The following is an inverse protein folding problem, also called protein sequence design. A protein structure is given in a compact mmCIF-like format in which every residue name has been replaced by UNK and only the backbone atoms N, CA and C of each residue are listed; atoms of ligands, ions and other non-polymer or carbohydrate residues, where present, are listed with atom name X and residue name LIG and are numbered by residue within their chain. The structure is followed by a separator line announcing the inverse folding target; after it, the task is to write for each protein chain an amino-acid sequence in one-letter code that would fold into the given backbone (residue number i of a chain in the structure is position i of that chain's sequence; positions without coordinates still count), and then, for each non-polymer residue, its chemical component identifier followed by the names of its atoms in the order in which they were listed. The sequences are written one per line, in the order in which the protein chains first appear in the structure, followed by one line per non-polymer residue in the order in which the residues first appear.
data_IF_457729648090
#
_entry.id   IF_457729648090
#
_cell.length_a   1.000
_cell.length_b   1.000
_cell.length_c   1.000
_cell.angle_alpha   90.00
_cell.angle_beta   90.00
_cell.angle_gamma   90.00
#
_symmetry.space_group_name_H-M   'P 1'
#
loop_
_entity.id
_entity.type
_entity.pdbx_description
1 polymer ?
#
# COMPACT_ATOMS: atom_id res chain seq x y z
N UNK A 1 6.28 5.31 -16.59
CA UNK A 1 6.00 5.83 -15.50
C UNK A 1 6.50 4.44 -14.30
N UNK A 2 5.54 3.77 -14.37
CA UNK A 2 5.73 2.21 -13.08
C UNK A 2 7.00 1.19 -13.28
N UNK A 3 7.20 1.21 -15.15
CA UNK A 3 8.58 0.89 -14.79
C UNK A 3 10.34 1.55 -14.49
N UNK A 4 9.47 2.86 -14.64
CA UNK A 4 11.44 3.76 -13.70
C UNK A 4 11.21 3.72 -12.49
N UNK A 5 9.90 3.55 -12.18
CA UNK A 5 10.21 3.61 -10.32
C UNK A 5 10.06 2.40 -9.59
N UNK A 6 9.93 1.31 -10.70
CA UNK A 6 10.31 -0.22 -10.19
C UNK A 6 12.08 -0.10 -10.28
N UNK A 7 12.50 0.45 -11.58
CA UNK A 7 14.07 0.06 -12.06
C UNK A 7 14.68 1.20 -10.71
N UNK A 8 13.90 2.33 -10.32
CA UNK A 8 15.18 2.52 -9.22
C UNK A 8 14.80 2.21 -7.50
N UNK A 9 14.38 1.80 -7.83
CA UNK A 9 14.19 0.99 -6.61
C UNK A 9 14.90 -1.12 -6.29
N UNK A 10 14.91 -0.97 -7.79
CA UNK A 10 14.87 -2.76 -8.01
C UNK A 10 16.18 -2.78 -8.52
N UNK A 11 16.48 -1.70 -9.05
CA UNK A 11 17.82 -1.32 -9.76
C UNK A 11 17.74 -2.77 -11.81
N UNK A 12 16.63 -3.24 -11.60
CA UNK A 12 16.01 -3.55 -12.79
C UNK A 12 15.07 -3.09 -13.60
N UNK A 13 14.65 -2.58 -14.78
CA UNK A 13 13.62 -2.30 -15.73
C UNK A 13 12.73 -3.58 -15.91
N UNK A 14 11.38 -3.82 -15.56
CA UNK A 14 10.56 -4.52 -15.57
C UNK A 14 9.85 -4.23 -17.19
N UNK A 15 9.39 -5.61 -17.34
CA UNK A 15 8.44 -5.45 -18.75
C UNK A 15 7.05 -5.36 -18.31
N UNK A 16 6.43 -4.92 -18.90
CA UNK A 16 4.45 -5.20 -18.65
C UNK A 16 4.14 -6.06 -17.99
N UNK A 17 4.44 -7.49 -18.75
CA UNK A 17 4.10 -8.43 -18.26
C UNK A 17 4.84 -9.02 -16.69
N UNK A 18 5.70 -8.64 -16.25
CA UNK A 18 6.70 -8.39 -15.02
C UNK A 18 6.03 -7.83 -14.07
N UNK A 19 5.26 -6.58 -14.39
CA UNK A 19 4.28 -5.63 -13.73
C UNK A 19 2.58 -6.78 -13.54
N UNK A 20 2.51 -6.93 -14.41
CA UNK A 20 1.17 -7.87 -14.38
C UNK A 20 1.58 -9.00 -13.14
N UNK A 21 2.60 -9.93 -13.59
CA UNK A 21 2.54 -10.84 -12.53
C UNK A 21 2.93 -10.71 -11.68
N UNK A 22 3.72 -9.45 -10.80
CA UNK A 22 3.55 -9.62 -9.76
C UNK A 22 2.52 -8.90 -9.06
N UNK A 23 1.60 -8.31 -9.57
CA UNK A 23 0.41 -8.46 -9.41
C UNK A 23 -0.56 -9.48 -8.34
N UNK A 24 0.26 -10.52 -8.89
CA UNK A 24 -0.41 -12.11 -8.53
C UNK A 24 0.34 -12.56 -7.20
N UNK A 25 1.12 -11.86 -6.60
CA UNK A 25 2.28 -12.41 -5.92
C UNK A 25 2.02 -12.61 -4.50
N UNK A 26 2.51 -13.98 -3.82
CA UNK A 26 1.55 -14.64 -2.95
C UNK A 26 1.08 -14.16 -1.52
N UNK A 27 1.77 -13.03 -1.59
CA UNK A 27 2.23 -12.31 0.05
C UNK A 27 1.00 -11.09 -0.49
N UNK A 28 0.09 -10.83 -1.40
CA UNK A 28 -1.12 -9.73 -1.69
C UNK A 28 -1.96 -10.21 -1.63
N UNK A 29 -3.30 -9.53 -0.76
CA UNK A 29 -4.47 -10.21 -0.41
C UNK A 29 -4.90 -9.96 -1.67
N UNK A 30 -6.67 -11.29 -2.43
CA UNK A 30 -7.02 -10.94 -3.15
C UNK A 30 -7.48 -10.22 -3.37
N UNK A 31 -8.18 -8.98 -2.25
CA UNK A 31 -8.88 -7.71 -2.85
C UNK A 31 -7.84 -6.37 -3.24
N UNK A 32 -6.52 -6.68 -3.24
CA UNK A 32 -5.63 -5.65 -3.00
C UNK A 32 -5.40 -6.05 -4.46
N UNK A 33 -4.71 -7.38 -4.95
CA UNK A 33 -4.38 -8.09 -6.45
C UNK A 33 -5.58 -7.54 -7.04
N UNK A 34 -6.82 -7.69 -6.84
CA UNK A 34 -8.36 -6.46 -7.84
C UNK A 34 -8.03 -5.60 -8.02
N UNK A 35 -7.96 -4.52 -6.57
CA UNK A 35 -7.60 -3.09 -6.58
C UNK A 35 -6.38 -3.03 -7.79
N UNK A 36 -4.83 -3.71 -7.55
CA UNK A 36 -3.93 -3.06 -8.19
C UNK A 36 -4.08 -3.53 -10.08
N UNK A 37 -4.41 -4.33 -9.90
CA UNK A 37 -5.18 -4.80 -11.54
C UNK A 37 -5.84 -4.05 -12.22
N UNK A 38 -7.38 -3.58 -11.37
CA UNK A 38 -8.08 -2.32 -11.83
C UNK A 38 -7.41 -1.08 -12.12
N UNK A 39 -6.16 -0.81 -11.47
CA UNK A 39 -5.70 0.78 -11.70
C UNK A 39 -4.66 0.45 -12.36
N UNK A 40 -3.85 -0.43 -12.82
CA UNK A 40 -3.28 -1.10 -14.26
C UNK A 40 -3.70 -0.88 -15.49
N UNK A 41 -4.93 -1.88 -15.39
CA UNK A 41 -5.74 -1.33 -16.28
C UNK A 41 -6.59 -0.48 -16.48
N UNK A 42 -6.81 0.55 -15.79
CA UNK A 42 -7.68 1.67 -15.76
C UNK A 42 -9.27 1.48 -15.60
N UNK A 43 -9.43 0.88 -14.97
CA UNK A 43 -10.83 0.23 -15.06
C UNK A 43 -11.79 0.97 -14.29
N UNK A 44 -10.98 1.73 -13.39
CA UNK A 44 -12.21 2.62 -12.35
C UNK A 44 -12.97 3.78 -12.82
N UNK A 45 -14.02 3.61 -12.43
CA UNK A 45 -15.18 4.97 -12.90
C UNK A 45 -14.61 5.74 -11.75
N UNK A 46 -13.75 6.69 -11.95
CA UNK A 46 -13.31 7.66 -11.82
C UNK A 46 -12.47 9.25 -12.68
N UNK A 47 -12.45 10.69 -11.83
CA UNK A 47 -12.27 11.07 -13.06
C UNK A 47 -13.11 12.09 -13.96
N UNK A 48 -12.28 12.00 -15.40
CA UNK A 48 -13.12 11.60 -16.45
C UNK A 48 -13.82 10.95 -17.26
N UNK A 49 -14.32 10.12 -16.61
CA UNK A 49 -15.26 8.52 -16.69
C UNK A 49 -16.41 9.68 -16.60
N UNK A 50 -16.66 10.27 -15.39
CA UNK A 50 -17.88 10.55 -14.94
C UNK A 50 -18.60 11.94 -15.20
N UNK A 51 -17.91 12.82 -16.67
CA UNK A 51 -17.84 13.74 -16.74
C UNK A 51 -19.03 13.88 -18.04
N UNK A 52 -19.25 12.72 -18.50
CA UNK A 52 -20.68 12.09 -19.90
C UNK A 52 -21.44 11.40 -19.14
N UNK A 53 -21.72 11.37 -18.38
CA UNK A 53 -22.41 10.55 -16.92
C UNK A 53 -23.78 11.67 -16.84
N UNK A 54 -24.78 12.31 -17.35
CA UNK A 54 -25.86 13.20 -16.72
C UNK A 54 -26.31 12.38 -15.06
N UNK A 55 -25.86 13.73 -14.23
CA UNK A 55 -26.35 13.58 -13.03
C UNK A 55 -25.27 13.56 -12.25
N UNK A 56 -23.97 13.07 -12.65
CA UNK A 56 -22.82 12.47 -11.92
C UNK A 56 -21.61 13.05 -12.26
N UNK A 57 -22.07 14.31 -12.74
CA UNK A 57 -20.21 14.62 -13.87
C UNK A 57 -19.56 15.21 -12.10
N UNK A 58 -20.41 15.76 -10.99
CA UNK A 58 -19.63 16.08 -9.75
C UNK A 58 -18.88 15.07 -9.27
N UNK A 59 -18.54 13.99 -9.86
CA UNK A 59 -17.97 12.75 -9.31
C UNK A 59 -16.48 12.84 -9.93
N UNK A 60 -16.29 13.96 -10.55
CA UNK A 60 -15.35 13.39 -11.33
C UNK A 60 -14.17 14.64 -11.02
N UNK A 61 -14.45 15.31 -10.07
CA UNK A 61 -14.02 16.89 -9.22
C UNK A 61 -14.05 16.36 -8.11
N UNK A 62 -12.67 16.28 -7.16
CA UNK A 62 -12.62 16.27 -6.04
C UNK A 62 -13.59 17.16 -4.94
N UNK A 63 -14.22 17.10 -4.26
CA UNK A 63 -14.46 18.16 -3.62
C UNK A 63 -13.50 19.00 -2.86
N UNK A 64 -12.83 18.51 -2.34
CA UNK A 64 -11.73 19.44 -1.22
C UNK A 64 -10.88 20.24 -2.53
N UNK A 65 -10.31 19.23 -3.33
CA UNK A 65 -9.35 19.81 -3.94
C UNK A 65 -9.44 20.64 -5.37
N UNK A 66 -10.88 20.48 -5.69
CA UNK A 66 -11.37 21.00 -7.07
C UNK A 66 -10.18 20.99 -7.75
N UNK A 67 -9.80 19.58 -8.35
CA UNK A 67 -9.03 18.83 -9.25
C UNK A 67 -9.77 17.38 -9.62
N UNK A 68 -9.51 17.10 -10.54
CA UNK A 68 -9.83 15.46 -10.95
C UNK A 68 -9.24 14.72 -10.22
N UNK A 69 -10.38 14.20 -9.79
CA UNK A 69 -10.59 12.76 -8.71
C UNK A 69 -9.89 11.47 -9.63
N UNK A 70 -8.92 11.48 -9.83
CA UNK A 70 -8.24 10.39 -10.65
C UNK A 70 -7.50 9.47 -9.61
N UNK A 71 -7.11 8.29 -9.77
CA UNK A 71 -6.22 7.12 -8.93
C UNK A 71 -5.19 7.74 -8.55
N UNK A 72 -4.47 9.00 -9.24
CA UNK A 72 -3.25 9.42 -8.61
C UNK A 72 -3.09 10.79 -7.64
N UNK A 73 -4.44 11.38 -7.52
CA UNK A 73 -5.13 12.48 -7.30
C UNK A 73 -5.32 11.73 -5.87
N UNK A 74 -6.17 10.57 -5.70
CA UNK A 74 -6.96 9.74 -4.54
C UNK A 74 -5.69 9.57 -4.10
N UNK A 75 -4.58 8.55 -4.36
CA UNK A 75 -3.63 8.22 -3.46
C UNK A 75 -2.40 8.55 -3.06
N UNK A 76 -2.05 9.88 -3.58
CA UNK A 76 -0.57 10.67 -3.39
C UNK A 76 -0.94 12.03 -3.10
N UNK A 77 -1.86 12.55 -3.98
CA UNK A 77 -2.58 13.97 -3.60
C UNK A 77 -3.28 14.77 -3.07
N UNK A 78 -4.65 14.38 -2.62
CA UNK A 78 -5.27 14.61 -2.33
C UNK A 78 -4.99 15.30 -0.83
N UNK A 79 -5.64 16.28 -0.33
CA UNK A 79 -5.63 17.01 0.38
C UNK A 79 -7.06 16.88 1.77
N UNK A 80 -7.76 15.88 1.09
CA UNK A 80 -8.89 15.72 2.03
C UNK A 80 -8.31 14.19 3.66
N UNK A 81 -8.62 14.19 4.46
CA UNK A 81 -8.14 13.16 5.24
C UNK A 81 -8.01 11.78 4.82
N UNK A 82 -7.26 11.18 4.51
CA UNK A 82 -6.51 9.87 4.36
C UNK A 82 -5.38 9.93 3.45
N UNK A 83 -5.19 9.90 2.63
CA UNK A 83 -4.05 9.01 2.18
C UNK A 83 -2.56 9.81 2.43
N UNK A 84 -2.27 11.26 2.74
CA UNK A 84 -1.86 11.64 3.56
C UNK A 84 -0.93 11.29 4.95
N UNK A 85 -1.76 10.93 6.05
CA UNK A 85 -1.91 10.36 7.19
C UNK A 85 -1.75 8.94 7.02
N UNK A 86 -2.35 8.23 6.24
CA UNK A 86 -1.97 6.43 5.76
C UNK A 86 -0.34 6.75 5.74
N UNK A 87 0.04 7.22 4.63
CA UNK A 87 1.54 7.52 4.45
C UNK A 87 2.44 8.01 5.60
N UNK A 88 2.37 8.52 6.14
CA UNK A 88 2.70 9.21 7.61
C UNK A 88 2.60 8.22 8.58
N UNK A 89 2.00 6.93 8.53
CA UNK A 89 1.77 6.10 9.95
C UNK A 89 3.04 5.48 9.28
N UNK A 90 3.35 4.86 8.46
CA UNK A 90 5.20 4.24 8.31
C UNK A 90 5.77 4.92 7.95
N UNK A 91 6.73 5.48 9.54
CA UNK A 91 8.08 6.05 9.15
C UNK A 91 9.34 5.11 8.03
N UNK A 92 9.90 5.99 7.47
CA UNK A 92 11.04 5.30 7.07
C UNK A 92 10.47 5.20 5.16
N UNK A 93 9.12 5.35 4.98
CA UNK A 93 8.98 5.28 3.33
C UNK A 93 10.05 5.90 2.36
N UNK A 94 10.26 5.44 1.14
CA UNK A 94 10.98 6.31 0.16
C UNK A 94 9.49 7.27 -0.20
N UNK A 95 10.05 8.23 -1.17
CA UNK A 95 9.23 8.76 -1.43
C UNK A 95 7.84 7.78 -2.18
N UNK A 96 6.02 8.36 -1.97
CA UNK A 96 5.54 7.20 -2.75
C UNK A 96 5.15 7.84 -4.27
N UNK A 97 5.32 6.84 -4.99
CA UNK A 97 4.79 7.06 -6.63
C UNK A 97 3.87 6.38 -7.15
N UNK A 98 3.06 6.32 -7.81
CA UNK A 98 1.83 5.41 -8.47
C UNK A 98 2.83 4.17 -9.33
N UNK A 99 4.22 4.26 -9.57
CA UNK A 99 4.85 3.39 -10.22
C UNK A 99 5.55 2.43 -8.80
N UNK A 100 5.58 3.40 -8.02
CA UNK A 100 5.78 2.01 -6.55
C UNK A 100 4.79 1.63 -6.04
N UNK A 101 3.27 1.96 -6.24
CA UNK A 101 2.26 1.82 -5.68
C UNK A 101 1.82 0.55 -6.51
N UNK A 102 1.86 0.80 -7.82
CA UNK A 102 1.51 -0.36 -9.03
C UNK A 102 2.86 -1.50 -9.07
N UNK A 103 4.10 -1.22 -8.87
CA UNK A 103 4.69 -1.86 -8.99
C UNK A 103 5.69 -2.62 -7.81
N UNK A 104 4.95 -2.47 -6.72
CA UNK A 104 5.22 -2.66 -5.14
C UNK A 104 5.61 -4.49 -5.32
N UNK A 105 5.03 -5.25 -5.84
CA UNK A 105 5.19 -6.56 -6.23
C UNK A 105 6.49 -7.08 -6.86
N UNK A 106 6.89 -6.20 -7.24
CA UNK A 106 8.83 -6.09 -8.26
C UNK A 106 9.93 -5.58 -7.15
N UNK A 107 9.12 -5.10 -5.85
CA UNK A 107 10.54 -4.22 -5.13
C UNK A 107 11.11 -5.31 -4.93
N UNK A 108 12.61 -5.10 -4.61
CA UNK A 108 13.73 -5.64 -3.64
C UNK A 108 14.73 -4.77 -3.01
N UNK A 109 14.64 -5.04 -1.67
CA UNK A 109 15.13 -4.24 -0.93
C UNK A 109 16.72 -5.37 -0.54
N UNK A 110 17.96 -4.42 -0.54
CA UNK A 110 19.40 -4.96 -0.26
C UNK A 110 20.12 -4.49 0.56
N UNK A 111 20.73 -5.26 0.93
CA UNK A 111 21.97 -4.47 2.39
C UNK A 111 22.58 -4.08 1.44
N UNK A 112 23.71 -3.41 2.51
CA UNK A 112 25.18 -2.61 2.09
C UNK A 112 26.26 -3.70 1.44
N UNK A 113 25.80 -4.44 1.56
CA UNK A 113 26.54 -5.72 0.71
C UNK A 113 26.03 -6.30 -0.78
N UNK A 114 24.99 -5.57 -1.01
CA UNK A 114 24.33 -6.45 -1.86
C UNK A 114 22.99 -7.10 -1.94
N UNK A 115 23.07 -8.14 -1.14
CA UNK A 115 22.51 -9.06 -0.48
C UNK A 115 20.91 -8.79 -0.48
N UNK A 116 20.22 -9.57 -0.79
CA UNK A 116 18.94 -9.05 -1.16
C UNK A 116 18.12 -9.39 0.57
N UNK A 117 17.10 -8.63 1.06
CA UNK A 117 16.26 -8.85 2.23
C UNK A 117 14.91 -8.84 2.01
N UNK A 118 14.78 -10.38 1.89
CA UNK A 118 13.19 -11.25 1.70
C UNK A 118 12.97 -10.29 2.29
N UNK A 119 12.88 -10.24 4.22
CA UNK A 119 11.75 -9.65 4.75
C UNK A 119 11.28 -8.09 4.86
N UNK A 120 12.33 -7.53 4.39
CA UNK A 120 12.11 -5.90 4.45
C UNK A 120 11.22 -5.71 3.17
N UNK A 121 11.22 -6.68 1.95
CA UNK A 121 11.01 -6.11 0.81
C UNK A 121 9.36 -6.98 1.17
N UNK A 122 9.34 -7.86 1.52
CA UNK A 122 7.87 -8.47 1.45
C UNK A 122 6.79 -7.71 2.75
N UNK A 123 7.66 -7.65 3.72
CA UNK A 123 6.84 -5.90 4.51
C UNK A 123 6.57 -4.82 3.91
N UNK A 124 7.34 -4.55 2.90
CA UNK A 124 7.26 -3.28 2.22
C UNK A 124 5.81 -3.64 0.86
N UNK A 125 6.00 -4.71 0.43
CA UNK A 125 4.88 -5.18 -0.71
C UNK A 125 3.25 -5.07 0.33
N UNK A 126 3.39 -5.45 1.30
CA UNK A 126 2.41 -5.86 1.85
C UNK A 126 1.83 -4.47 2.84
N UNK A 127 3.11 -3.72 3.37
CA UNK A 127 2.49 -2.01 3.85
C UNK A 127 1.95 -1.29 2.72
N UNK A 128 2.86 -0.95 1.70
CA UNK A 128 2.17 -0.41 0.29
C UNK A 128 1.07 -0.64 -0.19
N UNK A 129 0.59 -1.89 -0.60
CA UNK A 129 -0.47 -2.39 -1.20
C UNK A 129 -1.47 -1.86 0.00
N UNK A 130 -1.56 -3.08 0.95
CA UNK A 130 -2.58 -2.41 1.72
C UNK A 130 -3.07 -0.98 2.20
N UNK A 131 -2.15 0.06 2.15
CA UNK A 131 -2.13 1.32 2.43
C UNK A 131 -2.78 1.89 1.58
N UNK A 132 -2.03 1.76 0.31
CA UNK A 132 -3.06 2.23 -1.11
C UNK A 132 -4.73 1.69 -1.16
N UNK A 133 -4.64 0.73 -1.02
CA UNK A 133 -6.19 -0.30 -1.07
C UNK A 133 -7.34 0.77 0.32
N UNK A 134 -6.60 1.41 1.36
CA UNK A 134 -7.13 1.72 2.27
C UNK A 134 -7.30 2.97 2.13
N UNK A 135 -6.39 4.12 1.55
CA UNK A 135 -6.69 5.20 0.65
C UNK A 135 -7.67 5.53 -0.08
N UNK A 136 -7.67 4.63 -1.11
CA UNK A 136 -8.78 4.19 -2.25
C UNK A 136 -10.11 3.99 -1.41
N UNK A 137 -9.91 3.47 -0.88
CA UNK A 137 -11.57 2.78 0.04
C UNK A 137 -12.09 4.07 0.76
N UNK A 138 -11.20 4.64 1.50
CA UNK A 138 -11.76 5.86 2.51
C UNK A 138 -12.21 7.02 0.85
N UNK A 139 -11.60 7.08 0.06
CA UNK A 139 -12.01 7.95 -1.06
C UNK A 139 -13.39 7.65 -1.47
N UNK A 140 -13.71 6.59 -1.85
CA UNK A 140 -14.81 5.95 -2.49
C UNK A 140 -15.82 6.40 -1.41
N UNK A 141 -15.76 6.04 0.01
CA UNK A 141 -16.61 6.27 0.70
C UNK A 141 -16.92 7.19 1.32
N UNK A 142 -15.88 8.44 0.88
CA UNK A 142 -16.34 9.84 1.35
C UNK A 142 -17.28 10.86 0.14
N UNK A 143 -16.65 9.97 -1.16
CA UNK A 143 -17.63 10.43 -2.61
C UNK A 143 -18.93 9.92 -2.70
N UNK A 144 -19.52 8.20 -2.10
CA UNK A 144 -20.53 7.93 -2.29
C UNK A 144 -21.34 8.05 -0.93
N UNK A 145 -21.06 8.25 0.23
CA UNK A 145 -21.22 8.30 1.38
C UNK A 145 -21.93 9.65 1.50
N UNK A 146 -23.12 9.92 2.14
CA UNK A 146 -23.64 11.64 2.81
C UNK A 146 -23.18 11.22 4.12
N UNK A 147 -21.91 10.33 4.81
CA UNK A 147 -21.06 10.81 5.85
C UNK A 147 -20.47 11.95 5.80
N UNK A 148 -19.89 12.14 7.12
CA UNK A 148 -19.10 13.09 7.30
C UNK A 148 -17.67 12.30 7.41
N UNK A 149 -16.64 13.21 6.89
CA UNK A 149 -15.75 12.47 6.97
C UNK A 149 -14.87 12.11 7.94
N UNK A 150 -14.13 11.11 8.08
CA UNK A 150 -13.52 10.54 8.47
C UNK A 150 -12.53 11.10 9.58
N UNK A 151 -12.66 10.70 10.49
CA UNK A 151 -11.24 11.48 11.55
C UNK A 151 -10.12 11.22 11.84
N UNK A 152 -8.70 11.84 11.99
CA UNK A 152 -7.79 11.20 12.16
C UNK A 152 -7.53 10.15 12.68
N UNK A 153 -8.41 9.66 13.66
CA UNK A 153 -8.03 8.24 14.33
C UNK A 153 -9.17 7.45 14.03
N UNK A 154 -10.20 7.76 13.69
CA UNK A 154 -10.79 6.80 12.30
C UNK A 154 -9.86 6.06 11.74
N UNK A 155 -9.35 7.17 11.14
CA UNK A 155 -7.82 6.65 10.09
C UNK A 155 -7.33 5.66 10.40
N UNK A 156 -6.72 6.26 11.51
CA UNK A 156 -5.78 6.04 11.99
C UNK A 156 -6.03 4.15 12.18
N UNK A 157 -7.28 3.81 13.42
CA UNK A 157 -7.57 2.95 13.52
C UNK A 157 -7.86 1.71 12.47
N UNK A 158 -8.01 2.01 11.41
CA UNK A 158 -8.91 1.28 10.19
C UNK A 158 -7.40 0.97 9.53
N UNK A 159 -6.43 1.53 9.86
CA UNK A 159 -5.06 1.25 8.97
C UNK A 159 -4.48 -0.02 10.08
N UNK A 160 -4.44 0.64 11.27
CA UNK A 160 -4.01 -0.65 12.14
C UNK A 160 -4.83 -1.89 11.94
N UNK A 161 -6.13 -1.85 12.20
CA UNK A 161 -6.80 -2.74 11.84
C UNK A 161 -6.87 -3.72 10.84
N UNK A 162 -6.24 -2.72 9.44
CA UNK A 162 -6.13 -3.11 8.06
C UNK A 162 -4.51 -4.29 8.33
N UNK A 163 -3.32 -4.10 9.10
CA UNK A 163 -2.36 -4.22 9.11
C UNK A 163 -2.22 -5.07 9.81
N UNK A 164 -3.20 -5.39 11.34
CA UNK A 164 -3.42 -6.48 12.54
C UNK A 164 -3.90 -7.58 11.29
N UNK A 165 -5.16 -7.41 10.46
CA UNK A 165 -5.90 -8.15 10.03
C UNK A 165 -4.67 -9.02 8.78
N UNK A 166 -4.02 -9.01 8.15
CA UNK A 166 -2.83 -9.05 7.54
C UNK A 166 -2.25 -10.23 7.91
N UNK A 167 -1.50 -9.68 9.45
CA UNK A 167 -0.71 -10.45 10.61
C UNK A 167 -1.72 -11.61 10.90
N UNK A 168 -3.00 -11.72 11.18
CA UNK A 168 -3.79 -12.86 11.22
C UNK A 168 -3.57 -13.64 10.41
N UNK A 169 -4.20 -13.05 8.80
CA UNK A 169 -3.62 -14.25 7.72
C UNK A 169 -2.47 -14.99 7.42
N UNK A 170 -1.44 -14.09 7.90
CA UNK A 170 -0.24 -14.46 7.66
C UNK A 170 0.35 -15.97 8.66
N UNK A 171 -0.29 -15.69 9.87
CA UNK A 171 -0.30 -16.31 11.29
C UNK A 171 -1.01 -17.36 10.52
N UNK A 172 -2.35 -17.44 9.93
CA UNK A 172 -3.41 -18.57 9.89
C UNK A 172 -2.54 -19.41 8.62
N UNK A 173 -1.90 -18.66 7.68
CA UNK A 173 -1.59 -19.30 6.73
C UNK A 173 -0.27 -20.22 6.60
N UNK A 174 0.32 -20.15 8.04
CA UNK A 174 1.59 -20.76 8.63
C UNK A 174 1.03 -22.33 8.93
N UNK A 175 0.43 -22.79 9.05
CA UNK A 175 -0.62 -24.14 10.05
C UNK A 175 -2.10 -24.88 8.87
N UNK A 176 -2.65 -23.88 8.02
CA UNK A 176 -3.67 -23.95 7.78
C UNK A 176 -3.46 -24.84 6.46
N UNK A 177 -2.91 -24.42 5.37
CA UNK A 177 -1.75 -25.12 4.31
C UNK A 177 -1.17 -25.85 3.88
N UNK A 178 -0.67 -26.58 4.63
CA UNK A 178 -0.29 -27.89 4.61
C UNK A 178 1.05 -27.80 4.07
N UNK A 179 1.65 -28.45 2.78
CA UNK A 179 2.54 -28.07 1.87
C UNK A 179 2.93 -26.97 1.48
N UNK A 180 1.81 -25.95 1.18
CA UNK A 180 1.59 -24.75 0.68
C UNK A 180 1.64 -23.46 1.92
N UNK A 181 1.93 -24.06 3.03
CA UNK A 181 1.81 -22.96 4.39
C UNK A 181 3.09 -22.21 4.18
N UNK A 182 2.71 -21.12 4.76
CA UNK A 182 4.45 -19.72 4.85
C UNK A 182 5.17 -20.71 5.82
N UNK A 183 6.23 -20.47 6.08
CA UNK A 183 6.97 -20.65 7.07
C UNK A 183 6.79 -19.83 8.13
N UNK A 184 6.82 -19.86 9.62
CA UNK A 184 6.61 -19.52 10.38
C UNK A 184 7.98 -18.48 10.74
N UNK A 185 9.00 -18.62 10.06
CA UNK A 185 10.07 -18.16 10.63
C UNK A 185 10.09 -17.12 9.65
N UNK A 186 9.78 -16.73 8.43
CA UNK A 186 9.40 -15.88 7.82
C UNK A 186 8.66 -15.12 8.15
N UNK A 187 7.30 -15.26 8.72
CA UNK A 187 6.20 -14.31 8.91
C UNK A 187 7.14 -13.63 10.54
N UNK A 188 7.68 -14.30 11.38
CA UNK A 188 8.37 -13.53 12.01
C UNK A 188 9.41 -12.77 11.99
N UNK A 189 10.24 -13.02 11.38
CA UNK A 189 11.40 -11.96 10.49
C UNK A 189 10.44 -10.84 9.71
N UNK A 190 9.80 -11.32 9.42
CA UNK A 190 8.64 -9.91 8.15
C UNK A 190 7.92 -8.97 9.20
N UNK A 191 7.64 -9.51 10.40
CA UNK A 191 7.02 -8.58 11.12
C UNK A 191 7.85 -7.85 12.23
N UNK A 192 8.98 -8.55 12.39
CA UNK A 192 9.91 -7.86 13.21
C UNK A 192 10.33 -6.64 13.49
N UNK A 193 9.92 -5.89 14.35
CA UNK A 193 10.40 -4.56 14.59
C UNK A 193 9.28 -4.13 13.96
N UNK A 194 7.94 -4.53 13.76
CA UNK A 194 6.91 -3.53 13.48
C UNK A 194 5.83 -3.66 14.27
N UNK A 195 5.73 -5.41 14.90
CA UNK A 195 5.13 -5.74 16.11
C UNK A 195 5.30 -4.67 17.36
N UNK A 196 4.26 -3.96 17.16
CA UNK A 196 3.36 -2.89 18.37
C UNK A 196 2.89 -3.81 19.52
N UNK A 197 4.17 -3.60 20.83
CA UNK A 197 3.54 -4.44 22.08
C UNK A 197 2.41 -4.00 22.20
N UNK A 198 1.22 -4.57 22.52
CA UNK A 198 0.24 -4.38 23.38
C UNK A 198 0.30 -4.15 24.67
N UNK A 199 1.18 -4.12 25.32
CA UNK A 199 1.68 -3.19 27.03
C UNK A 199 2.20 -2.53 27.02
N UNK A 200 1.63 -1.15 27.38
CA UNK A 200 1.82 0.31 27.48
C UNK A 200 2.22 1.27 26.44
N UNK A 201 1.28 2.01 26.00
CA UNK A 201 1.16 3.10 25.10
C UNK A 201 2.14 3.78 24.66
N UNK A 202 3.09 3.25 24.86
CA UNK A 202 4.68 3.99 23.74
C UNK A 202 4.63 3.29 22.54
N UNK A 203 4.30 4.53 21.62
CA UNK A 203 5.21 4.20 20.49
C UNK A 203 6.77 3.50 20.66
N UNK A 204 6.87 2.55 20.72
CA UNK A 204 8.42 1.72 19.75
C UNK A 204 8.15 2.26 18.55
N UNK A 205 8.89 3.43 18.54
CA UNK A 205 9.37 4.08 16.67
C UNK A 205 10.44 2.74 16.15
N UNK A 206 10.31 2.77 14.98
CA UNK A 206 11.14 2.09 14.01
C UNK A 206 12.27 2.27 14.56
N UNK A 207 12.88 1.93 15.74
CA UNK A 207 14.86 1.95 15.79
C UNK A 207 15.22 0.94 15.93
N UNK A 208 15.87 0.43 14.84
CA UNK A 208 16.82 -0.48 14.53
C UNK A 208 16.51 -1.33 13.12
N UNK A 209 15.89 -0.86 12.38
CA UNK A 209 16.39 -1.61 10.82
C UNK A 209 17.61 -0.56 10.60
N UNK A 210 18.84 -1.61 10.85
CA UNK A 210 20.21 -0.37 10.79
C UNK A 210 20.48 0.44 10.65
N UNK A 211 21.31 1.42 11.60
CA UNK A 211 21.98 2.33 11.23
C UNK A 211 22.98 1.96 10.39
N UNK A 212 23.02 2.27 9.37
CA UNK A 212 24.02 2.18 8.28
C UNK A 212 23.06 2.52 6.23
N UNK A 213 23.24 3.85 7.03
CA UNK A 213 23.05 5.55 5.43
C UNK A 213 22.52 4.41 4.49
N UNK A 214 21.25 4.16 4.26
CA UNK A 214 20.46 4.33 2.79
C UNK A 214 20.92 5.30 2.50
N UNK A 215 21.60 5.94 2.06
CA UNK A 215 21.34 7.24 0.83
C UNK A 215 20.65 7.26 -0.24
N UNK A 216 19.80 7.91 -0.27
CA UNK A 216 18.92 7.96 -1.34
C UNK A 216 20.01 8.64 -2.92
#
# INVERSE_FOLDING_TARGET
MTRYAVQTQSGKTPSDEDIWMSIRHKDLDRRVRNFLWKCVHQTYKCGSYWRNIPDYEHLAVCPTCNVDDNIKHALLECNSPGQELIWKLFSNMPQMSIGLILGCGLTEFKNSRGQNIPEASRLFKIIVSESAFLAWKIRCERLMSRKTFHTDSEIHNQWITCINNHLKLDHRCTSRYGNRALNFATVLKTWDGVLMDNNNGQQKSARKIGSGSLRF
#
